data_IF_822743234372
#
_entry.id   IF_822743234372
#
_cell.length_a   1.000
_cell.length_b   1.000
_cell.length_c   1.000
_cell.angle_alpha   90.00
_cell.angle_beta   90.00
_cell.angle_gamma   90.00
#
_symmetry.space_group_name_H-M   'P 1'
#
loop_
_entity.id
_entity.type
_entity.pdbx_description
1 polymer ?
#
# COMPACT_ATOMS: atom_id res chain seq x y z
N UNK A 1 -51.30 -25.40 40.95
CA UNK A 1 -50.50 -25.89 39.37
C UNK A 1 -51.01 -24.38 38.12
N UNK A 2 -49.87 -24.25 37.80
CA UNK A 2 -49.77 -22.56 37.41
C UNK A 2 -48.44 -22.98 36.34
N UNK A 3 -49.03 -22.81 34.94
CA UNK A 3 -48.47 -23.47 34.25
C UNK A 3 -47.40 -22.80 33.37
N UNK A 4 -46.14 -23.79 33.73
CA UNK A 4 -44.80 -23.88 33.27
C UNK A 4 -44.55 -23.53 31.45
N UNK A 5 -45.81 -23.38 30.84
CA UNK A 5 -45.38 -23.54 28.85
C UNK A 5 -44.94 -21.90 28.90
N UNK A 6 -44.70 -20.90 29.51
CA UNK A 6 -44.39 -19.74 28.98
C UNK A 6 -42.77 -19.26 28.22
N UNK A 7 -42.18 -20.24 28.74
CA UNK A 7 -40.75 -20.42 28.85
C UNK A 7 -39.89 -20.71 27.43
N UNK A 8 -40.46 -21.48 26.77
CA UNK A 8 -39.81 -22.03 26.07
C UNK A 8 -39.73 -21.51 24.22
N UNK A 9 -40.70 -20.10 24.37
CA UNK A 9 -40.61 -19.49 22.70
C UNK A 9 -39.74 -18.11 22.92
N UNK A 10 -38.79 -18.05 23.85
CA UNK A 10 -38.27 -17.10 24.21
C UNK A 10 -36.75 -17.27 23.56
N UNK A 11 -36.78 -19.09 23.57
CA UNK A 11 -35.23 -19.46 23.27
C UNK A 11 -34.95 -19.71 21.61
N UNK A 12 -35.86 -19.17 20.81
CA UNK A 12 -35.88 -19.85 19.61
C UNK A 12 -35.42 -18.70 18.38
N UNK A 13 -35.23 -17.22 19.35
CA UNK A 13 -35.24 -16.43 18.22
C UNK A 13 -33.47 -15.69 18.54
N UNK A 14 -32.74 -16.17 19.32
CA UNK A 14 -31.65 -15.88 19.51
C UNK A 14 -30.62 -16.64 19.44
N UNK A 15 -30.75 -17.25 18.30
CA UNK A 15 -29.50 -18.41 17.39
C UNK A 15 -29.54 -18.07 15.74
N UNK A 16 -30.32 -17.40 15.11
CA UNK A 16 -30.27 -16.98 13.64
C UNK A 16 -29.37 -15.42 13.05
N UNK A 17 -28.47 -14.94 14.05
CA UNK A 17 -27.79 -13.80 14.05
C UNK A 17 -26.75 -13.76 14.10
N UNK A 18 -25.88 -15.11 13.92
CA UNK A 18 -24.43 -15.14 13.36
C UNK A 18 -23.88 -16.03 12.48
N UNK A 19 -24.59 -15.98 11.51
CA UNK A 19 -24.03 -16.16 10.47
C UNK A 19 -23.83 -15.03 9.42
N UNK A 20 -22.73 -14.30 10.09
CA UNK A 20 -22.22 -13.49 9.09
C UNK A 20 -20.71 -14.13 9.12
N UNK A 21 -20.37 -15.44 8.56
CA UNK A 21 -18.93 -15.64 8.27
C UNK A 21 -17.90 -14.54 7.85
N UNK A 22 -17.45 -14.17 8.91
CA UNK A 22 -15.82 -13.58 8.44
C UNK A 22 -15.18 -13.82 7.51
N UNK A 23 -15.62 -14.00 6.24
CA UNK A 23 -14.99 -14.71 4.98
C UNK A 23 -13.24 -13.88 5.19
N UNK A 24 -12.79 -15.01 5.43
CA UNK A 24 -10.99 -14.45 5.31
C UNK A 24 -10.49 -14.41 3.97
N UNK A 25 -11.13 -13.40 3.23
CA UNK A 25 -10.74 -12.90 1.99
C UNK A 25 -9.64 -12.02 1.90
N UNK A 26 -8.77 -12.08 0.94
CA UNK A 26 -7.58 -11.32 0.57
C UNK A 26 -8.06 -10.16 0.03
N UNK A 27 -7.65 -8.73 -0.34
CA UNK A 27 -8.00 -7.94 -1.33
C UNK A 27 -8.03 -8.11 -2.62
N UNK A 28 -7.42 -9.77 -3.00
CA UNK A 28 -7.81 -10.25 -4.48
C UNK A 28 -9.09 -10.78 -4.66
N UNK A 29 -9.80 -10.87 -3.75
CA UNK A 29 -11.25 -11.66 -3.66
C UNK A 29 -12.26 -10.22 -4.00
N UNK A 30 -12.08 -9.10 -3.76
CA UNK A 30 -12.75 -8.00 -3.86
C UNK A 30 -12.25 -7.01 -5.65
N UNK A 31 -10.45 -6.86 -5.84
CA UNK A 31 -10.35 -6.57 -7.04
C UNK A 31 -9.33 -7.69 -7.74
N UNK A 32 -9.71 -7.67 -8.69
CA UNK A 32 -8.56 -8.77 -9.61
C UNK A 32 -7.42 -7.83 -10.69
N UNK A 33 -6.64 -8.82 -10.75
CA UNK A 33 -5.46 -7.87 -11.56
C UNK A 33 -5.94 -6.90 -13.13
N UNK A 34 -6.84 -7.50 -13.87
CA UNK A 34 -7.50 -6.94 -14.67
C UNK A 34 -8.37 -5.84 -14.41
N UNK A 35 -8.75 -5.54 -12.83
CA UNK A 35 -9.59 -4.70 -12.69
C UNK A 35 -8.45 -3.51 -12.08
N UNK A 36 -7.41 -4.19 -11.51
CA UNK A 36 -6.72 -2.94 -11.25
C UNK A 36 -5.98 -2.24 -12.27
N UNK A 37 -5.66 -3.14 -13.32
CA UNK A 37 -5.18 -2.69 -14.64
C UNK A 37 -6.06 -1.92 -15.62
N UNK A 38 -6.97 -1.82 -15.40
CA UNK A 38 -7.99 -1.22 -16.33
C UNK A 38 -8.52 0.43 -15.51
N UNK A 39 -8.22 -0.05 -13.80
CA UNK A 39 -8.37 1.35 -12.84
C UNK A 39 -6.99 2.41 -13.52
N UNK A 40 -5.92 1.78 -13.46
CA UNK A 40 -5.04 2.45 -13.34
C UNK A 40 -3.81 2.15 -14.32
N UNK A 41 -4.84 2.32 -16.02
CA UNK A 41 -4.79 2.25 -17.67
C UNK A 41 -3.35 2.71 -17.57
N UNK A 42 -2.90 4.03 -17.77
CA UNK A 42 -2.00 4.99 -18.18
C UNK A 42 -1.02 5.18 -16.87
N UNK A 43 -1.11 4.52 -16.01
CA UNK A 43 -0.16 4.44 -14.63
C UNK A 43 1.46 3.99 -15.30
N UNK A 44 1.65 3.04 -16.54
CA UNK A 44 2.67 2.35 -17.30
C UNK A 44 3.09 3.36 -18.52
N UNK A 45 2.29 4.00 -18.89
CA UNK A 45 2.64 5.14 -20.21
C UNK A 45 4.11 5.66 -19.98
N UNK A 46 4.54 5.92 -21.08
CA UNK A 46 6.18 6.08 -20.93
C UNK A 46 6.02 7.99 -20.71
N UNK A 47 4.58 8.72 -20.20
CA UNK A 47 5.02 10.14 -20.42
C UNK A 47 4.53 10.15 -18.31
N UNK A 48 5.19 8.64 -17.97
CA UNK A 48 4.08 8.59 -16.75
C UNK A 48 5.51 8.28 -15.73
N UNK A 49 6.50 9.40 -14.90
CA UNK A 49 7.87 8.73 -14.47
C UNK A 49 7.32 7.64 -13.21
N UNK A 50 6.78 6.84 -12.90
CA UNK A 50 6.14 5.90 -11.71
C UNK A 50 6.34 4.26 -12.98
N UNK A 51 6.66 4.49 -14.15
CA UNK A 51 5.91 3.49 -15.00
C UNK A 51 6.72 2.87 -14.90
N UNK A 52 6.17 1.27 -14.43
CA UNK A 52 6.62 0.12 -13.78
C UNK A 52 6.78 0.03 -12.02
N UNK A 53 6.47 1.01 -11.66
CA UNK A 53 6.89 0.81 -9.90
C UNK A 53 5.68 0.13 -9.40
N UNK A 54 4.00 0.81 -10.07
CA UNK A 54 3.24 0.02 -9.21
C UNK A 54 2.45 -1.19 -9.66
N UNK A 55 3.08 -1.68 -8.59
CA UNK A 55 2.48 -3.47 -9.36
C UNK A 55 1.15 -4.23 -8.38
N UNK A 56 0.25 -4.29 -9.37
CA UNK A 56 -0.80 -5.63 -8.48
C UNK A 56 -0.47 -6.31 -7.50
N UNK A 57 0.96 -6.95 -7.66
CA UNK A 57 1.51 -7.81 -6.73
C UNK A 57 1.99 -7.28 -5.29
N UNK A 58 2.50 -5.85 -5.52
CA UNK A 58 3.11 -5.13 -4.47
C UNK A 58 1.80 -4.76 -3.30
N UNK A 59 0.34 -4.23 -4.75
CA UNK A 59 -0.40 -3.74 -4.18
C UNK A 59 -1.40 -5.07 -3.05
N UNK A 60 -1.33 -5.91 -3.00
CA UNK A 60 -1.98 -6.87 -2.82
C UNK A 60 -0.91 -7.45 -1.47
N UNK A 61 0.31 -7.58 -1.75
CA UNK A 61 1.66 -7.67 -0.53
C UNK A 61 1.48 -7.11 0.38
N UNK A 62 1.15 -5.73 -0.05
CA UNK A 62 1.07 -3.88 0.88
C UNK A 62 -0.32 -4.21 1.51
N UNK A 63 -1.65 -5.07 1.33
CA UNK A 63 -2.72 -5.04 1.67
C UNK A 63 -3.09 -5.97 2.56
N UNK A 64 -2.26 -7.11 2.18
CA UNK A 64 -1.73 -8.07 3.36
C UNK A 64 -1.50 -7.55 4.85
N UNK A 65 -0.51 -6.85 4.89
CA UNK A 65 -0.04 -6.24 6.30
C UNK A 65 -1.61 -5.43 7.27
N UNK A 66 -2.24 -5.23 6.23
CA UNK A 66 -3.38 -4.22 6.63
C UNK A 66 -4.94 -5.29 7.35
N UNK A 67 -4.81 -6.64 7.63
CA UNK A 67 -6.15 -7.63 7.44
C UNK A 67 -7.33 -6.94 7.26
N UNK A 68 -7.49 -5.95 7.99
CA UNK A 68 -9.00 -5.50 7.75
C UNK A 68 -9.05 -4.62 6.64
N UNK A 69 -8.57 -4.11 5.90
CA UNK A 69 -8.73 -3.41 4.37
C UNK A 69 -9.41 -4.06 3.47
N UNK A 70 -10.38 -3.76 2.86
CA UNK A 70 -10.89 -4.62 1.95
C UNK A 70 -11.60 -5.95 1.96
N UNK A 71 -11.28 -6.51 3.55
CA UNK A 71 -12.06 -7.41 3.94
C UNK A 71 -12.93 -7.32 5.00
N UNK A 72 -13.14 -6.53 5.51
CA UNK A 72 -14.22 -6.02 6.48
C UNK A 72 -15.56 -5.78 5.94
N UNK A 73 -16.58 -6.26 6.41
CA UNK A 73 -18.09 -5.88 6.42
C UNK A 73 -19.10 -6.28 5.19
N UNK A 74 -19.90 -6.03 4.64
CA UNK A 74 -20.10 -6.41 2.84
C UNK A 74 -19.38 -6.20 2.33
N UNK A 75 -19.95 -7.05 0.83
CA UNK A 75 -19.06 -6.77 -0.34
C UNK A 75 -19.26 -5.70 -0.81
N UNK A 76 -20.57 -4.85 -1.09
CA UNK A 76 -20.14 -3.69 -1.11
C UNK A 76 -19.44 -2.53 -0.60
N UNK A 77 -19.52 -2.39 0.71
CA UNK A 77 -18.32 -1.48 1.35
C UNK A 77 -17.24 -2.14 1.10
N UNK A 78 -16.80 -3.05 0.98
CA UNK A 78 -15.66 -3.53 0.99
C UNK A 78 -14.90 -3.11 -0.61
N UNK A 79 -16.13 -3.31 -1.49
CA UNK A 79 -15.34 -2.74 -3.27
C UNK A 79 -15.33 -0.99 -2.89
N UNK A 80 -16.63 -0.54 -2.65
CA UNK A 80 -16.22 0.85 -1.76
C UNK A 80 -15.13 1.37 -1.20
N UNK A 81 -14.65 0.72 -0.18
CA UNK A 81 -13.52 0.67 0.33
C UNK A 81 -12.41 1.02 -0.39
N UNK A 82 -12.00 -0.22 -1.02
CA UNK A 82 -11.12 -0.22 -2.18
C UNK A 82 -11.02 0.71 -3.08
N UNK A 83 -12.29 1.39 -4.04
CA UNK A 83 -12.60 2.26 -4.27
C UNK A 83 -12.48 3.51 -3.83
N UNK A 84 -12.21 3.80 -2.81
CA UNK A 84 -12.40 5.22 -2.64
C UNK A 84 -11.05 5.35 -2.42
N UNK A 85 -10.20 4.15 -1.67
CA UNK A 85 -8.56 4.07 -1.13
C UNK A 85 -8.18 4.48 -2.68
N UNK A 86 -7.63 3.58 -3.95
CA UNK A 86 -7.64 4.03 -5.62
C UNK A 86 -7.74 5.30 -5.87
N UNK A 87 -9.12 5.83 -5.66
CA UNK A 87 -9.52 6.56 -6.25
C UNK A 87 -8.86 8.27 -5.19
N UNK A 88 -8.14 8.42 -3.76
CA UNK A 88 -7.54 9.23 -3.21
C UNK A 88 -6.74 9.14 -4.05
N UNK A 89 -5.40 8.07 -3.37
CA UNK A 89 -4.34 7.92 -4.45
C UNK A 89 -4.24 8.06 -5.65
N UNK A 90 -5.37 7.81 -6.24
CA UNK A 90 -5.20 8.42 -8.20
C UNK A 90 -4.97 9.83 -8.03
N UNK A 91 -5.78 10.63 -7.53
CA UNK A 91 -5.66 11.85 -7.48
C UNK A 91 -4.54 12.86 -7.23
N UNK A 92 -3.59 12.05 -5.32
CA UNK A 92 -2.45 12.35 -4.92
C UNK A 92 -1.33 12.43 -5.74
N UNK A 93 -1.33 11.21 -7.04
CA UNK A 93 -0.43 10.54 -8.04
C UNK A 93 -0.95 10.76 -9.40
N UNK A 94 -1.82 11.63 -9.44
CA UNK A 94 -2.54 12.00 -10.89
C UNK A 94 -1.33 12.40 -11.83
N UNK A 95 -1.14 12.27 -13.34
CA UNK A 95 -0.76 12.63 -14.33
C UNK A 95 -2.02 13.43 -15.05
N UNK A 96 -2.78 13.34 -15.07
CA UNK A 96 -4.13 13.45 -15.90
C UNK A 96 -4.37 14.89 -16.25
N UNK A 97 -5.01 15.17 -17.59
CA UNK A 97 -5.67 16.51 -17.89
C UNK A 97 -6.80 16.62 -18.24
N UNK A 98 -7.72 17.51 -18.57
CA UNK A 98 -8.94 17.38 -19.37
C UNK A 98 -8.68 16.98 -20.65
N UNK A 99 -8.01 16.78 -21.36
CA UNK A 99 -7.10 16.59 -22.90
C UNK A 99 -6.92 15.17 -22.56
N UNK A 100 -6.54 14.36 -21.58
CA UNK A 100 -5.91 13.43 -21.54
C UNK A 100 -6.68 12.09 -22.29
N UNK A 101 -6.17 10.89 -22.85
CA UNK A 101 -6.68 10.04 -23.21
C UNK A 101 -7.50 9.21 -22.52
N UNK A 102 -8.75 8.96 -22.41
CA UNK A 102 -9.57 7.96 -21.54
C UNK A 102 -10.13 9.10 -20.57
N UNK A 103 -9.77 10.30 -20.44
CA UNK A 103 -10.00 11.31 -19.68
C UNK A 103 -9.34 11.45 -18.35
N UNK A 104 -9.26 12.28 -17.87
CA UNK A 104 -8.28 12.69 -16.42
C UNK A 104 -8.46 11.80 -15.50
N UNK A 105 -9.40 10.54 -15.43
CA UNK A 105 -9.47 9.96 -14.16
C UNK A 105 -8.87 8.43 -14.76
N UNK A 106 -8.07 8.52 -15.66
CA UNK A 106 -7.23 7.10 -15.99
C UNK A 106 -5.94 7.31 -16.12
N UNK A 107 -5.49 8.33 -15.50
CA UNK A 107 -3.74 8.74 -15.48
C UNK A 107 -3.73 8.98 -13.68
N UNK A 108 -4.27 7.98 -13.05
CA UNK A 108 -4.15 7.80 -11.62
C UNK A 108 -2.47 7.37 -11.30
N UNK A 109 -1.25 7.12 -10.34
CA UNK A 109 -0.45 6.05 -10.21
C UNK A 109 0.59 7.05 -11.22
N UNK A 110 0.78 7.83 -11.50
CA UNK A 110 2.01 8.45 -12.77
C UNK A 110 2.92 8.95 -11.99
N UNK A 111 2.75 9.41 -10.78
CA UNK A 111 4.13 9.93 -9.97
C UNK A 111 4.25 9.06 -8.93
N UNK A 112 5.46 8.89 -8.33
CA UNK A 112 5.46 7.98 -7.16
C UNK A 112 6.51 9.09 -6.16
N UNK A 113 6.95 10.18 -6.74
CA UNK A 113 7.56 11.59 -5.89
C UNK A 113 6.72 12.63 -6.11
N UNK A 114 6.70 13.60 -5.02
CA UNK A 114 6.10 15.32 -5.66
C UNK A 114 7.12 15.78 -6.66
N UNK A 115 6.04 16.46 -7.24
CA UNK A 115 6.76 17.12 -8.38
C UNK A 115 7.50 18.32 -8.22
N UNK A 116 7.42 18.68 -7.07
CA UNK A 116 7.83 19.78 -6.46
C UNK A 116 9.17 19.71 -5.18
N UNK A 117 10.44 19.59 -5.50
CA UNK A 117 10.89 19.09 -4.13
C UNK A 117 12.03 20.15 -3.64
N UNK A 118 11.67 21.06 -4.10
CA UNK A 118 12.95 22.18 -3.24
C UNK A 118 12.22 22.91 -1.53
N UNK A 119 11.30 22.35 -1.37
CA UNK A 119 11.18 21.94 0.17
C UNK A 119 11.39 20.94 0.60
N UNK A 120 12.31 20.62 1.97
CA UNK A 120 12.65 19.45 2.91
C UNK A 120 11.92 18.97 3.36
N UNK A 121 10.50 19.75 3.81
CA UNK A 121 9.35 19.37 5.01
C UNK A 121 10.17 18.55 6.33
N UNK A 122 11.40 19.03 6.94
CA UNK A 122 11.62 19.08 7.78
C UNK A 122 10.83 20.05 9.08
N UNK A 123 10.70 19.74 10.22
CA UNK A 123 9.97 20.56 11.08
C UNK A 123 10.45 20.19 12.57
N UNK A 124 11.35 21.38 12.86
CA UNK A 124 12.58 21.01 14.09
C UNK A 124 11.61 20.94 15.05
N UNK A 125 10.76 21.56 15.43
CA UNK A 125 9.67 21.11 16.37
C UNK A 125 8.99 20.65 16.72
N UNK A 126 9.24 19.12 15.42
CA UNK A 126 7.67 18.08 15.49
C UNK A 126 8.30 16.99 16.15
N UNK A 127 9.10 17.31 16.87
CA UNK A 127 9.58 16.53 17.96
C UNK A 127 10.43 15.04 17.46
N UNK A 128 10.56 15.09 16.43
CA UNK A 128 11.33 14.50 15.66
C UNK A 128 12.55 14.88 14.94
N UNK A 129 13.95 14.40 15.22
CA UNK A 129 14.91 15.19 14.44
C UNK A 129 15.15 15.35 13.25
N UNK A 130 15.27 15.65 11.87
CA UNK A 130 15.58 15.75 10.75
C UNK A 130 16.66 14.68 10.63
N UNK A 131 16.99 13.50 9.72
CA UNK A 131 18.23 13.06 9.56
C UNK A 131 18.87 13.94 8.31
N UNK A 132 20.43 14.32 8.59
CA UNK A 132 20.94 14.82 7.77
C UNK A 132 21.07 14.80 6.03
N UNK A 133 20.92 15.15 5.32
CA UNK A 133 20.83 15.07 3.74
C UNK A 133 19.22 14.91 3.55
N UNK A 134 18.25 14.16 4.19
CA UNK A 134 17.20 13.78 3.49
C UNK A 134 16.20 14.91 3.61
N UNK A 135 15.04 14.75 2.94
CA UNK A 135 13.88 15.56 2.49
C UNK A 135 12.77 14.56 2.82
N UNK A 136 11.90 15.06 2.79
CA UNK A 136 10.47 14.34 2.94
C UNK A 136 9.32 14.94 2.58
N UNK A 137 9.33 15.37 1.26
CA UNK A 137 8.85 15.85 0.46
C UNK A 137 7.57 13.94 0.20
N UNK A 138 6.33 14.27 -0.50
CA UNK A 138 5.45 13.58 -1.16
C UNK A 138 6.00 12.20 -1.69
N UNK A 139 5.92 10.95 -0.98
CA UNK A 139 6.04 10.03 -1.89
C UNK A 139 4.98 8.81 -1.51
N UNK A 140 4.98 7.92 -2.67
CA UNK A 140 4.05 7.19 -3.00
C UNK A 140 2.68 6.97 -2.75
N UNK A 141 1.43 6.53 -3.10
CA UNK A 141 0.56 6.42 -3.28
C UNK A 141 -0.45 7.77 -2.67
N UNK A 142 -0.23 7.69 -1.80
CA UNK A 142 -1.08 8.93 -0.21
C UNK A 142 0.06 10.03 -0.27
N UNK A 143 1.06 10.00 -0.99
CA UNK A 143 2.35 10.82 -1.18
C UNK A 143 2.22 11.37 0.34
N UNK A 144 3.15 10.68 1.14
CA UNK A 144 3.11 10.65 2.56
C UNK A 144 4.53 11.99 2.39
N UNK A 145 4.02 13.21 3.57
CA UNK A 145 4.46 13.93 3.52
C UNK A 145 5.10 14.15 4.98
N UNK A 146 6.40 15.04 5.49
CA UNK A 146 6.92 15.23 6.48
C UNK A 146 7.44 13.78 7.58
N UNK A 147 8.16 14.57 8.98
CA UNK A 147 8.78 13.06 9.57
C UNK A 147 8.06 12.39 10.23
N UNK A 148 6.82 13.12 10.78
CA UNK A 148 5.65 12.02 11.17
C UNK A 148 5.73 10.49 10.68
N UNK A 149 5.42 10.66 9.41
CA UNK A 149 4.69 9.45 8.95
C UNK A 149 5.79 8.97 7.92
N UNK A 150 7.27 9.20 8.26
CA UNK A 150 8.35 8.97 7.28
C UNK A 150 9.44 7.39 8.59
N UNK A 151 9.48 6.29 8.26
CA UNK A 151 10.53 5.28 8.75
C UNK A 151 11.58 6.30 9.33
N UNK A 152 11.79 6.27 10.56
CA UNK A 152 12.97 6.58 11.59
C UNK A 152 14.06 6.08 10.51
N UNK A 153 15.30 6.49 10.22
CA UNK A 153 16.79 5.74 10.55
C UNK A 153 16.67 5.16 11.62
N UNK A 154 16.88 3.66 11.99
CA UNK A 154 16.65 2.85 12.78
C UNK A 154 17.61 3.53 13.90
N UNK A 155 18.75 4.16 13.82
CA UNK A 155 20.31 5.14 14.66
C UNK A 155 19.35 5.88 15.44
N UNK A 156 18.51 6.57 15.56
CA UNK A 156 17.31 7.51 15.74
C UNK A 156 17.08 6.70 17.09
N UNK A 157 16.57 5.68 17.07
CA UNK A 157 15.74 4.53 17.99
C UNK A 157 16.31 3.76 18.80
N UNK A 158 18.01 4.45 18.89
CA UNK A 158 18.40 3.61 19.85
C UNK A 158 18.29 1.57 19.92
N UNK A 159 17.84 1.42 18.93
CA UNK A 159 17.79 -0.08 18.60
C UNK A 159 19.07 -0.47 17.81
N UNK A 160 19.69 -1.52 18.57
CA UNK A 160 20.89 -1.86 18.02
C UNK A 160 21.34 -2.33 16.39
N UNK A 161 22.21 -2.26 15.73
CA UNK A 161 22.36 -2.92 14.17
C UNK A 161 21.85 -3.84 13.81
N UNK A 162 21.32 -4.18 12.75
CA UNK A 162 20.70 -4.79 11.57
C UNK A 162 20.90 -6.84 12.17
N UNK A 163 20.12 -7.55 12.01
CA UNK A 163 20.10 -8.38 12.00
C UNK A 163 21.18 -8.98 11.32
N UNK A 164 21.78 -10.56 12.10
CA UNK A 164 22.67 -11.07 11.10
C UNK A 164 22.05 -11.97 9.48
N UNK A 165 20.85 -12.10 9.31
CA UNK A 165 20.31 -12.35 8.33
C UNK A 165 20.78 -11.61 7.06
N UNK A 166 20.43 -10.15 7.43
CA UNK A 166 20.46 -9.40 6.20
C UNK A 166 21.65 -8.91 5.57
N UNK A 167 22.82 -9.42 6.32
CA UNK A 167 24.66 -9.60 6.59
C UNK A 167 24.69 -10.44 5.11
N UNK A 168 23.59 -11.45 5.45
CA UNK A 168 24.43 -12.97 4.32
C UNK A 168 23.70 -12.75 2.83
N UNK A 169 22.27 -12.01 2.83
CA UNK A 169 22.17 -11.91 2.23
C UNK A 169 22.74 -10.54 0.80
N UNK A 170 23.46 -9.77 1.73
CA UNK A 170 24.17 -8.62 0.56
C UNK A 170 25.50 -9.80 0.29
N UNK A 171 26.16 -10.33 1.09
CA UNK A 171 27.60 -11.33 1.20
C UNK A 171 26.82 -11.79 -0.18
N UNK A 172 26.32 -13.16 -0.65
CA UNK A 172 25.81 -13.44 -1.44
C UNK A 172 25.02 -12.60 -2.51
N UNK A 173 24.78 -11.74 -2.50
CA UNK A 173 24.58 -10.72 -3.60
C UNK A 173 25.83 -10.18 -4.13
N UNK A 174 26.68 -9.41 -3.58
CA UNK A 174 27.96 -9.39 -3.62
C UNK A 174 28.91 -10.17 -4.46
N UNK A 175 29.01 -11.98 -4.29
CA UNK A 175 29.86 -12.52 -4.76
C UNK A 175 28.97 -12.99 -5.92
N UNK A 176 27.90 -13.28 -5.57
CA UNK A 176 27.30 -13.21 -7.35
C UNK A 176 27.60 -11.87 -8.69
N UNK A 177 27.65 -10.84 -8.25
CA UNK A 177 27.75 -9.89 -8.80
C UNK A 177 29.16 -10.21 -9.54
N UNK A 178 30.28 -10.36 -8.69
CA UNK A 178 32.03 -11.01 -8.96
C UNK A 178 32.13 -12.18 -9.42
N UNK A 179 31.29 -12.83 -9.64
CA UNK A 179 31.28 -14.00 -10.42
C UNK A 179 31.15 -13.90 -11.96
N UNK A 180 29.89 -13.06 -12.29
CA UNK A 180 29.47 -12.64 -13.33
C UNK A 180 30.32 -11.33 -14.16
N UNK A 181 30.94 -10.69 -13.35
CA UNK A 181 32.12 -9.44 -14.03
C UNK A 181 33.49 -10.53 -14.60
N UNK A 182 33.66 -11.67 -13.62
CA UNK A 182 34.75 -12.82 -14.09
C UNK A 182 34.68 -13.09 -15.16
N UNK A 183 33.38 -13.57 -15.50
CA UNK A 183 33.01 -14.31 -17.05
C UNK A 183 32.91 -13.47 -18.30
N UNK A 184 32.74 -12.58 -17.93
CA UNK A 184 32.68 -11.20 -19.56
C UNK A 184 34.05 -10.58 -19.57
N UNK A 185 35.69 -10.94 -19.25
CA UNK A 185 36.64 -10.71 -19.46
C UNK A 185 37.53 -11.93 -19.82
N UNK A 186 37.09 -12.81 -20.38
CA UNK A 186 37.66 -13.18 -21.14
C UNK A 186 36.63 -13.41 -22.62
N UNK A 187 36.78 -12.57 -23.39
CA UNK A 187 36.02 -12.69 -24.71
C UNK A 187 37.68 -11.31 -25.69
#
# INVERSE_FOLDING_TARGET
MRSLWAVALLASCLAILSAGAQQCGDVSSVISRAQFDQLLKHRNDLACPAKGFYTYDAFVAAARSFPGFGTTSTRDTRYQEVAAFLAQTSHETTGGSKGAPDGPYAWGYCFVEERERSRDYCDPKSGWPCAPGRKYYGRGPIQITQILQAPQPRAAQGVAARPSWSRKSESTARASRRGREAESGFG
#
